data_IF_549712798657
#
_entry.id   IF_549712798657
#
_cell.length_a   1.000
_cell.length_b   1.000
_cell.length_c   1.000
_cell.angle_alpha   90.00
_cell.angle_beta   90.00
_cell.angle_gamma   90.00
#
_symmetry.space_group_name_H-M   'P 1'
#
loop_
_entity.id
_entity.type
_entity.pdbx_description
1 polymer ?
#
# COMPACT_ATOMS: atom_id res chain seq x y z
N UNK A 1 -16.55 4.62 4.89
CA UNK A 1 -15.93 5.63 4.47
C UNK A 1 -14.84 5.55 5.26
N UNK A 2 -13.20 5.76 5.05
CA UNK A 2 -12.61 6.35 5.52
C UNK A 2 -12.48 7.83 5.11
N UNK A 3 -12.10 8.73 6.13
CA UNK A 3 -12.11 10.44 5.82
C UNK A 3 -10.80 10.68 4.53
N UNK A 4 -9.76 9.61 5.43
CA UNK A 4 -8.74 10.41 4.91
C UNK A 4 -8.75 10.28 3.59
N UNK A 5 -9.30 9.79 2.15
CA UNK A 5 -9.90 9.33 0.83
C UNK A 5 -10.61 10.56 0.39
N UNK A 6 -10.68 11.64 1.59
CA UNK A 6 -11.99 12.79 0.79
C UNK A 6 -10.86 13.64 0.26
N UNK A 7 -11.25 14.37 -0.29
CA UNK A 7 -11.02 15.76 -1.52
C UNK A 7 -10.72 17.19 -0.07
N UNK A 8 -10.10 17.26 0.38
CA UNK A 8 -9.58 18.05 1.23
C UNK A 8 -9.12 19.20 0.50
N UNK A 9 -9.72 20.33 1.29
CA UNK A 9 -9.25 21.81 0.03
C UNK A 9 -7.76 22.19 0.45
N UNK A 10 -7.72 21.90 1.63
CA UNK A 10 -6.27 22.52 2.73
C UNK A 10 -5.25 21.25 1.70
N UNK A 11 -5.09 20.29 1.07
CA UNK A 11 -4.50 19.72 0.32
C UNK A 11 -4.33 20.18 -1.21
N UNK A 12 -3.16 20.86 -1.27
CA UNK A 12 -2.72 22.28 -2.50
C UNK A 12 -1.45 21.11 -2.83
N UNK A 13 -0.88 20.38 -2.23
CA UNK A 13 0.43 19.68 -3.01
C UNK A 13 -0.32 18.48 -3.92
N UNK A 14 0.65 18.28 -5.29
CA UNK A 14 0.27 17.10 -5.80
C UNK A 14 0.73 15.53 -5.62
N UNK A 15 1.41 15.77 -4.73
CA UNK A 15 1.98 14.88 -3.34
C UNK A 15 1.43 14.44 -2.12
N UNK A 16 0.44 12.83 -2.11
CA UNK A 16 -0.16 13.12 -0.42
C UNK A 16 0.62 11.92 0.07
N UNK A 17 1.30 12.02 1.14
CA UNK A 17 1.61 10.93 1.55
C UNK A 17 0.74 10.32 2.43
N UNK A 18 0.61 8.75 2.73
CA UNK A 18 -0.78 8.51 3.54
C UNK A 18 -0.05 7.15 4.06
N UNK A 19 0.37 7.12 5.89
CA UNK A 19 0.29 6.39 6.84
C UNK A 19 -0.93 5.95 7.77
N UNK A 20 -1.05 4.78 8.16
CA UNK A 20 -1.84 4.17 9.17
C UNK A 20 -1.23 4.67 10.49
N UNK A 21 -2.03 4.76 11.72
CA UNK A 21 -1.74 5.00 12.99
C UNK A 21 -0.71 4.02 13.32
N UNK A 22 0.03 3.23 12.92
CA UNK A 22 0.77 1.92 12.93
C UNK A 22 1.89 2.08 12.48
N UNK A 23 2.37 2.80 11.54
CA UNK A 23 3.38 2.43 10.37
C UNK A 23 3.97 3.66 10.92
N UNK A 24 5.88 3.35 10.81
CA UNK A 24 6.86 3.94 11.21
C UNK A 24 7.74 3.98 9.99
N UNK A 25 7.61 5.42 9.60
CA UNK A 25 8.67 5.55 8.82
C UNK A 25 10.20 6.45 9.42
N UNK A 26 11.03 6.24 9.07
CA UNK A 26 12.39 7.05 9.07
C UNK A 26 12.28 8.17 7.89
N UNK A 27 12.87 9.70 8.47
CA UNK A 27 12.66 10.37 7.54
C UNK A 27 13.60 10.12 6.23
N UNK A 28 14.62 9.07 5.74
CA UNK A 28 14.72 8.65 4.70
C UNK A 28 14.30 7.85 4.19
N UNK A 29 13.68 7.08 4.71
CA UNK A 29 12.59 6.67 3.61
C UNK A 29 11.96 7.41 3.03
N UNK A 30 10.92 8.55 3.63
CA UNK A 30 10.33 9.73 3.11
C UNK A 30 10.63 10.35 2.12
N UNK A 31 12.00 10.80 2.40
CA UNK A 31 12.54 11.30 1.30
C UNK A 31 12.77 10.49 0.06
N UNK A 32 13.19 9.15 0.00
CA UNK A 32 14.10 8.07 -0.90
C UNK A 32 12.53 7.95 -1.71
N UNK A 33 11.24 8.04 -0.88
CA UNK A 33 9.95 7.50 -1.48
C UNK A 33 9.46 8.46 -2.46
N UNK A 34 9.80 9.47 -1.75
CA UNK A 34 9.23 11.24 -2.72
C UNK A 34 10.40 11.10 -3.53
N UNK A 35 11.33 10.80 -3.39
CA UNK A 35 12.41 11.49 -4.49
C UNK A 35 11.66 9.94 -5.99
N UNK A 36 11.81 8.83 -6.05
CA UNK A 36 10.71 7.91 -6.83
C UNK A 36 9.53 8.26 -7.28
N UNK A 37 8.86 8.73 -6.27
CA UNK A 37 7.08 9.72 -6.70
C UNK A 37 7.49 10.59 -7.62
N UNK A 38 8.23 11.58 -7.86
CA UNK A 38 8.95 12.42 -8.42
C UNK A 38 9.29 12.05 -9.83
N UNK A 39 9.73 10.93 -9.66
CA UNK A 39 9.95 10.25 -11.24
C UNK A 39 8.87 9.46 -12.20
N UNK A 40 8.05 8.99 -10.96
CA UNK A 40 6.41 8.62 -11.66
C UNK A 40 5.22 9.22 -10.90
N UNK A 41 5.11 10.08 -10.86
CA UNK A 41 3.49 10.82 -10.31
C UNK A 41 2.51 10.33 -10.50
N UNK A 42 2.52 9.39 -11.65
CA UNK A 42 1.52 9.14 -12.10
C UNK A 42 0.84 7.76 -11.49
N UNK A 43 1.93 7.38 -10.31
CA UNK A 43 1.84 6.38 -9.86
C UNK A 43 1.80 6.00 -8.39
N UNK A 44 1.53 4.86 -7.89
CA UNK A 44 1.63 4.03 -6.17
C UNK A 44 2.50 4.01 -6.28
N UNK A 45 3.08 4.85 -5.08
CA UNK A 45 4.63 4.38 -4.31
C UNK A 45 4.46 4.39 -3.22
N UNK A 46 5.05 2.90 -2.71
CA UNK A 46 4.83 2.82 -1.33
C UNK A 46 5.42 1.74 -0.96
N UNK A 47 5.76 1.17 0.12
CA UNK A 47 6.24 -0.10 0.92
C UNK A 47 5.48 -1.27 0.93
N UNK A 48 4.43 -1.44 1.71
CA UNK A 48 3.81 -2.75 1.76
C UNK A 48 3.13 -2.94 0.04
N UNK A 49 3.97 -3.66 -0.31
CA UNK A 49 3.25 -4.72 -1.35
C UNK A 49 2.67 -6.20 -0.98
N UNK A 50 1.51 -6.15 -1.77
CA UNK A 50 0.49 -7.33 -1.64
C UNK A 50 0.74 -7.87 -3.23
N UNK A 51 -0.06 -8.72 -3.17
CA UNK A 51 -0.42 -9.84 -4.26
C UNK A 51 -1.91 -10.52 -4.50
N UNK A 52 -2.35 -10.71 -5.26
CA UNK A 52 -3.83 -11.71 -5.97
C UNK A 52 -3.03 -12.83 -6.51
N UNK A 53 -4.15 -13.85 -6.34
CA UNK A 53 -3.79 -15.05 -6.80
C UNK A 53 -4.70 -15.79 -7.14
N UNK A 54 -4.89 -16.48 -8.17
CA UNK A 54 -5.80 -17.68 -8.85
C UNK A 54 -5.75 -18.78 -7.85
N UNK A 55 -6.91 -19.43 -6.75
CA UNK A 55 -7.06 -20.40 -6.18
C UNK A 55 -7.50 -21.24 -7.28
N UNK A 56 -7.41 -22.60 -8.11
CA UNK A 56 -7.68 -23.36 -9.21
C UNK A 56 -8.83 -24.02 -8.04
N UNK A 57 -8.27 -24.26 -7.06
CA UNK A 57 -9.25 -25.65 -6.44
C UNK A 57 -10.67 -25.15 -5.81
N UNK A 58 -11.03 -23.68 -5.52
CA UNK A 58 -11.83 -22.84 -5.23
C UNK A 58 -12.39 -21.74 -6.53
N UNK A 59 -12.28 -21.84 -7.88
CA UNK A 59 -12.24 -21.22 -8.61
C UNK A 59 -12.67 -19.83 -7.93
N UNK A 60 -11.87 -19.46 -7.52
CA UNK A 60 -11.76 -17.80 -7.03
C UNK A 60 -10.49 -16.77 -6.74
N UNK A 61 -10.26 -15.69 -6.80
CA UNK A 61 -9.12 -14.86 -6.77
C UNK A 61 -9.08 -14.92 -5.46
N UNK A 62 -7.84 -14.54 -4.95
CA UNK A 62 -7.22 -14.79 -3.41
C UNK A 62 -6.47 -13.68 -3.28
N UNK A 63 -6.12 -13.03 -2.38
CA UNK A 63 -5.57 -11.99 -1.43
C UNK A 63 -3.85 -12.84 -0.63
N UNK A 64 -3.30 -12.48 -1.08
CA UNK A 64 -1.47 -12.80 -0.39
C UNK A 64 -0.92 -11.65 0.11
N UNK A 65 -0.36 -12.03 1.56
CA UNK A 65 0.65 -11.19 2.14
C UNK A 65 1.99 -11.94 1.96
N UNK A 66 1.77 -12.73 1.41
CA UNK A 66 3.46 -13.59 0.80
C UNK A 66 4.55 -12.48 0.08
N UNK A 67 5.59 -12.84 0.72
CA UNK A 67 6.73 -11.98 0.29
C UNK A 67 6.87 -12.85 -1.15
N UNK A 68 6.91 -11.83 -1.73
CA UNK A 68 7.66 -12.55 -3.33
C UNK A 68 8.35 -11.06 -4.34
N UNK A 69 9.15 -11.55 -4.74
CA UNK A 69 9.52 -10.81 -5.77
C UNK A 69 8.32 -10.03 -6.59
N UNK A 70 7.13 -10.58 -6.83
CA UNK A 70 6.15 -10.56 -7.69
C UNK A 70 4.63 -9.61 -6.79
N UNK A 71 4.24 -8.42 -7.26
CA UNK A 71 3.37 -7.83 -6.46
C UNK A 71 2.16 -7.06 -7.21
N UNK A 72 1.04 -7.15 -6.86
CA UNK A 72 0.04 -6.20 -7.92
C UNK A 72 -0.60 -5.34 -7.04
N UNK A 73 -0.59 -4.90 -5.97
CA UNK A 73 -1.05 -4.09 -5.28
C UNK A 73 0.33 -3.94 -4.39
N UNK A 74 0.33 -1.90 -3.95
CA UNK A 74 0.72 -1.50 -2.92
C UNK A 74 -0.34 -1.13 -1.37
N UNK A 75 -0.62 -1.10 -0.52
CA UNK A 75 -0.96 -0.65 0.41
C UNK A 75 -1.03 0.57 0.88
N UNK A 76 -2.11 1.69 0.29
CA UNK A 76 -1.95 3.06 1.18
C UNK A 76 -1.16 3.53 2.55
N UNK A 77 -1.50 2.32 3.53
CA UNK A 77 -1.18 2.66 4.71
C UNK A 77 0.13 3.40 4.97
N UNK A 78 1.24 3.02 3.68
CA UNK A 78 2.70 3.66 3.66
C UNK A 78 2.74 3.97 2.63
N UNK A 79 2.30 5.01 1.68
CA UNK A 79 2.49 5.42 0.60
C UNK A 79 2.22 6.87 -0.11
N UNK A 80 2.80 7.14 -1.09
CA UNK A 80 2.56 8.62 -1.67
C UNK A 80 2.31 8.41 -3.30
N UNK A 81 1.10 9.19 -3.50
CA UNK A 81 -0.14 9.32 -4.67
C UNK A 81 -0.08 10.77 -4.84
N UNK A 82 -0.40 10.93 -5.89
CA UNK A 82 -1.54 12.14 -6.61
C UNK A 82 -2.43 12.54 -5.99
N UNK A 83 -2.51 13.44 -5.71
CA UNK A 83 -3.77 14.43 -5.14
C UNK A 83 -5.63 13.80 -5.96
N UNK A 84 -4.78 13.80 -7.47
CA UNK A 84 -6.22 13.53 -8.40
C UNK A 84 -6.93 12.12 -8.14
N UNK A 85 -5.97 11.19 -7.18
CA UNK A 85 -6.34 10.09 -7.11
C UNK A 85 -7.63 9.78 -5.78
N UNK A 86 -8.04 10.81 -4.78
CA UNK A 86 -9.03 11.48 -4.25
C UNK A 86 -10.06 12.01 -5.08
N UNK A 87 -9.81 12.63 -6.07
CA UNK A 87 -10.79 12.87 -7.12
C UNK A 87 -11.41 11.80 -7.96
N UNK A 88 -10.59 10.47 -8.38
CA UNK A 88 -11.23 9.24 -8.50
C UNK A 88 -12.00 9.08 -7.48
N UNK A 89 -11.59 8.71 -6.49
CA UNK A 89 -12.31 8.07 -5.30
C UNK A 89 -13.51 8.43 -5.34
N UNK A 90 -13.66 10.23 -5.13
CA UNK A 90 -14.67 10.88 -5.20
C UNK A 90 -15.91 10.21 -5.93
N UNK A 91 -15.72 10.50 -7.48
CA UNK A 91 -16.15 10.37 -8.60
C UNK A 91 -16.46 8.91 -8.44
N UNK A 92 -15.82 8.03 -8.06
CA UNK A 92 -16.32 6.22 -7.68
C UNK A 92 -17.22 6.62 -6.71
N UNK A 93 -17.23 6.91 -5.23
CA UNK A 93 -18.25 7.03 -4.68
C UNK A 93 -19.38 7.68 -5.50
N UNK A 94 -19.64 8.64 -5.81
CA UNK A 94 -20.55 9.88 -6.48
C UNK A 94 -21.66 9.24 -7.84
N UNK A 95 -20.74 8.81 -8.63
CA UNK A 95 -21.41 7.80 -9.83
C UNK A 95 -22.27 6.80 -9.47
N UNK A 96 -22.41 6.19 -8.13
CA UNK A 96 -23.25 5.29 -7.35
C UNK A 96 -24.45 6.01 -6.32
N UNK A 97 -25.51 5.93 -7.67
CA UNK A 97 -26.95 5.77 -6.87
C UNK A 97 -27.33 4.21 -6.84
N UNK A 98 -26.19 3.61 -7.16
CA UNK A 98 -26.66 1.95 -6.88
C UNK A 98 -25.78 0.57 -5.85
N UNK A 99 -25.93 1.48 -4.39
CA UNK A 99 -26.52 0.59 -3.33
C UNK A 99 -25.24 -0.85 -3.30
N UNK A 100 -24.08 -1.06 -3.65
CA UNK A 100 -23.33 -1.81 -3.77
C UNK A 100 -22.03 -1.97 -3.17
N UNK A 101 -21.29 -0.47 -3.49
CA UNK A 101 -20.08 0.07 -3.00
C UNK A 101 -20.25 0.97 -1.62
N UNK A 102 -21.42 1.39 -1.24
CA UNK A 102 -21.47 1.88 -0.04
C UNK A 102 -21.22 1.06 1.12
N UNK A 103 -21.40 -0.20 1.35
CA UNK A 103 -20.54 -0.95 2.10
C UNK A 103 -19.55 -1.09 2.05
N UNK A 104 -18.64 -0.71 1.12
CA UNK A 104 -17.42 -1.29 0.64
C UNK A 104 -16.56 -0.20 1.69
N UNK A 105 -16.39 0.55 1.28
CA UNK A 105 -15.65 2.24 1.12
C UNK A 105 -14.92 1.80 3.20
N UNK A 106 -16.02 1.12 3.84
CA UNK A 106 -15.34 0.68 4.94
C UNK A 106 -14.54 -0.35 5.20
N UNK A 107 -14.54 -1.11 4.28
CA UNK A 107 -14.00 -2.68 4.64
C UNK A 107 -12.92 -2.56 3.68
N UNK A 108 -12.81 -1.92 2.36
CA UNK A 108 -11.36 -1.61 1.63
C UNK A 108 -11.07 -0.44 1.99
N UNK A 109 -10.26 -0.35 2.80
CA UNK A 109 -9.50 0.88 4.15
C UNK A 109 -7.89 0.73 3.55
N UNK A 110 -7.39 -0.39 2.91
CA UNK A 110 -5.97 -0.50 2.90
C UNK A 110 -5.26 -0.73 0.86
N UNK A 111 -6.42 -0.92 0.13
CA UNK A 111 -6.14 -1.19 -1.31
C UNK A 111 -6.83 0.04 -2.12
N UNK A 112 -6.65 0.99 -2.21
CA UNK A 112 -7.38 1.50 -3.45
C UNK A 112 -6.87 0.90 -4.64
N UNK A 113 -8.46 0.13 -5.91
CA UNK A 113 -7.46 -0.70 -6.64
C UNK A 113 -7.25 -0.02 -7.52
N UNK A 114 -6.33 0.81 -7.77
CA UNK A 114 -5.61 1.46 -8.71
C UNK A 114 -5.01 0.62 -10.14
N UNK A 115 -5.86 0.47 -10.95
CA UNK A 115 -4.98 0.12 -12.37
C UNK A 115 -3.77 0.29 -12.37
N UNK A 116 -2.93 -0.68 -12.38
CA UNK A 116 -1.70 -0.89 -13.47
C UNK A 116 -0.59 0.33 -13.71
N UNK A 117 0.27 0.32 -12.57
CA UNK A 117 1.35 0.33 -12.28
C UNK A 117 1.80 0.75 -10.82
N UNK A 118 2.37 0.02 -9.94
CA UNK A 118 2.54 0.14 -8.95
C UNK A 118 4.16 -0.03 -8.82
N UNK A 119 5.17 0.92 -8.01
CA UNK A 119 6.28 1.07 -7.76
C UNK A 119 7.05 0.73 -6.46
N UNK A 120 7.44 -0.72 -6.14
CA UNK A 120 7.76 -1.00 -4.52
C UNK A 120 9.45 0.23 -4.82
N UNK A 121 9.21 0.49 -2.95
CA UNK A 121 10.13 0.88 -2.61
C UNK A 121 11.09 0.22 -1.31
N UNK A 122 12.12 0.06 -1.30
CA UNK A 122 12.45 -1.01 -0.63
C UNK A 122 13.54 0.01 0.35
N UNK A 123 13.47 -0.43 1.95
CA UNK A 123 14.75 -0.45 3.12
C UNK A 123 15.34 -1.72 3.61
N UNK A 124 14.29 -2.71 3.66
CA UNK A 124 14.01 -3.91 3.23
C UNK A 124 12.78 -4.77 4.25
N UNK A 125 12.27 -5.92 3.44
CA UNK A 125 10.75 -6.26 3.49
C UNK A 125 11.32 -7.29 4.93
N UNK A 126 12.02 -7.21 5.70
CA UNK A 126 12.18 -8.07 6.87
C UNK A 126 11.87 -7.13 8.13
N UNK A 127 11.75 -5.80 8.13
CA UNK A 127 11.57 -4.83 9.40
C UNK A 127 10.40 -4.75 9.75
N UNK A 128 9.44 -4.91 8.66
CA UNK A 128 8.18 -4.93 9.42
C UNK A 128 7.95 -6.18 9.93
N UNK A 129 8.35 -7.36 9.63
CA UNK A 129 7.77 -8.29 10.58
C UNK A 129 8.69 -8.00 12.19
N UNK A 130 9.68 -7.38 12.39
CA UNK A 130 9.99 -7.10 13.62
C UNK A 130 9.78 -6.14 14.00
N UNK A 131 9.14 -4.88 13.16
CA UNK A 131 8.55 -3.62 13.98
C UNK A 131 7.03 -4.16 14.19
N UNK A 132 6.42 -4.93 13.64
CA UNK A 132 5.10 -5.87 14.10
C UNK A 132 5.27 -6.80 15.57
N UNK A 133 6.29 -7.32 15.40
CA UNK A 133 6.49 -8.02 16.51
C UNK A 133 7.05 -7.55 17.88
N UNK A 134 7.90 -6.17 17.56
CA UNK A 134 8.33 -5.64 18.62
C UNK A 134 7.41 -4.36 19.33
N UNK A 135 6.44 -4.16 18.46
CA UNK A 135 5.53 -3.37 19.37
C UNK A 135 5.03 -3.46 20.64
N UNK A 136 6.44 -3.47 21.69
CA UNK A 136 6.12 -3.73 23.11
C UNK A 136 6.27 -2.28 23.71
N UNK A 137 6.00 -1.63 23.04
CA UNK A 137 5.59 0.19 23.56
C UNK A 137 4.39 0.13 23.89
N UNK A 138 4.05 -0.28 25.44
CA UNK A 138 3.15 -0.35 26.61
C UNK A 138 2.63 1.16 26.16
N UNK A 139 1.75 1.35 25.45
CA UNK A 139 0.42 2.37 25.36
C UNK A 139 -0.63 2.16 24.78
N UNK A 140 -1.50 1.90 24.54
CA UNK A 140 -3.10 1.61 24.63
C UNK A 140 -3.25 0.04 23.70
N UNK A 141 -4.82 0.24 24.34
CA UNK A 141 -5.60 -1.08 24.37
C UNK A 141 -5.99 -1.81 22.99
N UNK A 142 -5.12 -1.61 21.90
CA UNK A 142 -5.67 -1.99 20.46
C UNK A 142 -5.37 -3.05 19.78
N UNK A 143 -5.53 -4.49 20.12
CA UNK A 143 -4.99 -5.44 19.53
C UNK A 143 -4.98 -4.97 17.37
N UNK A 144 -3.56 -5.49 17.34
CA UNK A 144 -3.94 -4.70 15.44
C UNK A 144 -4.97 -5.50 14.79
N UNK A 145 -5.58 -4.60 14.30
CA UNK A 145 -6.62 -5.20 13.48
C UNK A 145 -6.05 -5.84 12.21
N UNK A 146 -4.75 -6.01 11.73
CA UNK A 146 -4.14 -6.90 11.13
C UNK A 146 -3.39 -8.15 11.30
N UNK A 147 -3.71 -8.83 12.74
CA UNK A 147 -3.94 -10.19 13.57
C UNK A 147 -4.99 -10.86 13.37
N UNK A 148 -6.12 -10.18 13.33
CA UNK A 148 -7.29 -10.95 13.17
C UNK A 148 -7.70 -11.75 11.86
N UNK A 149 -8.24 -13.49 12.07
CA UNK A 149 -8.14 -13.69 11.35
C UNK A 149 -9.42 -13.29 9.95
N UNK A 150 -10.45 -12.75 10.86
CA UNK A 150 -11.75 -11.83 9.85
C UNK A 150 -11.31 -10.89 8.99
N UNK A 151 -10.10 -10.13 9.41
CA UNK A 151 -9.55 -8.90 8.31
C UNK A 151 -8.87 -9.49 6.94
N UNK A 152 -8.48 -10.62 7.27
CA UNK A 152 -7.52 -11.28 6.44
C UNK A 152 -8.70 -12.18 5.57
N UNK A 153 -9.67 -12.77 6.31
CA UNK A 153 -11.20 -13.53 5.32
C UNK A 153 -11.94 -12.41 4.61
N UNK A 154 -11.85 -11.06 5.19
CA UNK A 154 -12.22 -10.10 4.58
C UNK A 154 -12.08 -9.71 3.47
N UNK A 155 -10.45 -9.25 3.45
CA UNK A 155 -9.77 -9.11 2.10
C UNK A 155 -9.83 -9.99 0.73
N UNK A 156 -10.05 -11.76 1.37
CA UNK A 156 -10.13 -12.28 0.49
C UNK A 156 -12.05 -12.29 -0.80
N UNK A 157 -12.72 -12.39 0.44
CA UNK A 157 -13.99 -11.86 -0.01
C UNK A 157 -13.92 -10.63 -0.91
N UNK A 158 -13.47 -9.54 -1.01
CA UNK A 158 -13.31 -8.47 -1.30
C UNK A 158 -12.62 -8.42 -2.66
N UNK A 159 -11.19 -9.43 -2.65
CA UNK A 159 -11.00 -9.49 -4.05
C UNK A 159 -11.94 -10.41 -5.26
N UNK A 160 -12.68 -11.00 -4.31
CA UNK A 160 -13.94 -11.69 -5.58
C UNK A 160 -14.60 -10.29 -5.97
N UNK A 161 -15.30 -9.90 -5.05
CA UNK A 161 -16.13 -8.65 -5.30
C UNK A 161 -15.48 -7.82 -6.52
N UNK A 162 -14.32 -7.41 -6.11
CA UNK A 162 -13.61 -6.52 -7.11
C UNK A 162 -13.45 -6.89 -8.68
N UNK A 163 -13.27 -8.31 -8.87
CA UNK A 163 -13.25 -8.57 -9.93
C UNK A 163 -14.46 -9.07 -10.61
N UNK A 164 -15.29 -9.31 -9.88
CA UNK A 164 -16.79 -9.30 -10.59
C UNK A 164 -17.23 -8.19 -11.00
N UNK A 165 -16.66 -6.78 -9.92
CA UNK A 165 -17.07 -5.45 -10.99
C UNK A 165 -16.61 -5.01 -11.83
N UNK A 166 -15.08 -5.36 -12.07
CA UNK A 166 -14.77 -5.21 -13.10
C UNK A 166 -14.87 -5.91 -14.68
N UNK A 167 -15.71 -7.23 -14.13
CA UNK A 167 -16.04 -8.65 -15.35
C UNK A 167 -14.40 -9.26 -15.36
N UNK A 168 -13.48 -9.15 -14.47
CA UNK A 168 -12.42 -10.16 -14.77
C UNK A 168 -11.70 -8.85 -13.59
N UNK A 169 -10.47 -10.07 -13.46
CA UNK A 169 -9.64 -9.13 -12.51
C UNK A 169 -8.49 -8.31 -13.35
N UNK A 170 -8.84 -6.83 -12.93
CA UNK A 170 -8.04 -5.87 -13.42
C UNK A 170 -6.44 -5.91 -12.92
N UNK A 171 -6.41 -6.32 -11.32
CA UNK A 171 -4.76 -5.96 -11.42
C UNK A 171 -4.07 -7.10 -12.04
N UNK A 172 -2.78 -5.99 -12.69
CA UNK A 172 -1.68 -6.87 -13.13
C UNK A 172 -0.15 -6.48 -12.07
N UNK A 173 0.29 -7.33 -12.35
CA UNK A 173 1.57 -8.34 -11.61
C UNK A 173 2.71 -7.69 -11.90
N UNK A 174 3.91 -7.03 -11.26
CA UNK A 174 5.09 -5.80 -11.21
C UNK A 174 6.09 -6.65 -10.33
N UNK A 175 7.16 -6.61 -11.06
CA UNK A 175 8.55 -7.11 -10.24
C UNK A 175 9.02 -5.83 -9.81
N UNK A 176 8.87 -4.53 -10.43
CA UNK A 176 9.70 -3.11 -9.61
C UNK A 176 9.89 -3.30 -8.56
N UNK A 177 11.14 -3.10 -8.98
CA UNK A 177 11.88 -2.45 -6.86
C UNK A 177 12.74 -1.69 -7.55
N UNK A 178 12.59 -0.64 -6.26
CA UNK A 178 13.36 0.90 -6.62
C UNK A 178 14.05 0.42 -5.01
N UNK A 179 15.91 0.53 -5.10
CA UNK A 179 16.52 0.86 -4.27
C UNK A 179 16.99 2.17 -4.07
N UNK A 180 17.69 2.27 -3.07
CA UNK A 180 18.81 3.32 -3.49
C UNK A 180 20.20 3.09 -3.34
N UNK A 181 20.96 4.17 -4.39
CA UNK A 181 22.33 3.92 -5.20
C UNK A 181 23.25 3.40 -3.80
N UNK A 182 23.49 2.21 -4.29
CA UNK A 182 24.24 1.87 -3.06
C UNK A 182 23.98 0.78 -2.05
N UNK A 183 22.43 0.64 -1.92
CA UNK A 183 22.19 -0.47 -1.40
C UNK A 183 22.60 -1.41 -0.91
N UNK A 184 22.77 -1.86 -0.05
CA UNK A 184 23.30 -3.31 0.26
C UNK A 184 25.38 -3.65 -0.26
N UNK A 185 25.57 -2.78 -1.16
CA UNK A 185 27.16 -2.56 -1.19
C UNK A 185 27.63 -2.91 -0.14
N UNK A 186 28.60 -3.18 -0.39
CA UNK A 186 29.91 -3.75 0.84
C UNK A 186 30.84 -2.28 0.36
N UNK A 187 30.67 -0.93 0.31
CA UNK A 187 31.00 0.62 0.58
C UNK A 187 30.92 1.30 1.96
N UNK A 188 31.94 1.78 2.03
CA UNK A 188 31.83 3.04 3.17
C UNK A 188 30.27 3.64 2.89
N UNK A 189 29.64 3.69 4.45
CA UNK A 189 28.07 4.50 4.76
C UNK A 189 28.34 6.07 4.57
N UNK A 190 29.75 6.38 4.29
CA UNK A 190 29.43 7.38 4.18
C UNK A 190 29.56 7.94 2.25
N UNK A 191 30.07 7.17 1.77
CA UNK A 191 29.30 7.36 0.33
C UNK A 191 28.38 6.80 0.10
N UNK A 192 27.11 6.44 0.85
CA UNK A 192 25.65 6.15 0.26
C UNK A 192 25.10 7.48 0.59
N UNK A 193 24.03 7.77 -0.43
CA UNK A 193 23.21 8.89 0.12
C UNK A 193 22.51 9.06 1.15
N UNK A 194 21.26 7.36 1.41
CA UNK A 194 20.61 7.12 2.49
C UNK A 194 21.26 6.17 3.52
N UNK A 195 21.93 6.53 4.24
CA UNK A 195 22.63 6.24 5.50
C UNK A 195 22.37 5.14 6.18
N UNK A 196 21.47 5.47 6.88
CA UNK A 196 20.53 4.91 7.60
C UNK A 196 19.07 4.13 7.05
N UNK A 197 18.71 3.71 5.87
CA UNK A 197 18.17 3.07 5.57
C UNK A 197 18.32 1.74 5.61
N UNK A 198 19.42 1.21 5.29
CA UNK A 198 19.51 -0.29 6.15
C UNK A 198 19.87 -0.15 7.53
N UNK A 199 19.78 0.27 7.77
CA UNK A 199 20.40 0.20 9.53
C UNK A 199 19.31 -0.29 10.54
N UNK A 200 18.03 -0.15 10.86
CA UNK A 200 16.78 -0.31 10.89
C UNK A 200 16.62 -1.88 11.28
#
# INVERSE_FOLDING_TARGET
MSSRFLPYETIVTDAVLSLDEDTVLSTTEVDFAFTVWQSFPERLVGYPARSHFWDSNKERWGYTSKWTNDYSMVLTGAAIYHRYRKLQYKLWGELEVKGHLHHFSTKFESTIPVLTYVEKVSPDDVKNENLFKNSDFQTSSRASRWADPDHFAQRQTCMNKFASWFGGMPLVHSQMRLDPVLFKDQVSILRKKYRDIERL
#
